data_IF_263958898613
#
_entry.id   IF_263958898613
#
_cell.length_a   1.000
_cell.length_b   1.000
_cell.length_c   1.000
_cell.angle_alpha   90.00
_cell.angle_beta   90.00
_cell.angle_gamma   90.00
#
_symmetry.space_group_name_H-M   'P 1'
#
loop_
_entity.id
_entity.type
_entity.pdbx_description
1 polymer ?
#
# COMPACT_ATOMS: atom_id res chain seq x y z
N UNK A 1 10.87 1.77 10.95
CA UNK A 1 10.40 2.52 9.78
C UNK A 1 10.64 1.13 8.26
N UNK A 2 9.51 0.03 8.40
CA UNK A 2 9.71 -1.14 7.44
C UNK A 2 9.32 -0.18 6.58
N UNK A 3 10.27 -0.37 5.28
CA UNK A 3 9.50 0.07 3.63
C UNK A 3 9.46 -1.13 2.48
N UNK A 4 8.23 -1.01 1.80
CA UNK A 4 8.62 -1.96 1.01
C UNK A 4 8.45 -0.83 -0.75
N UNK A 5 9.09 -1.25 -1.85
CA UNK A 5 9.16 -0.52 -2.88
C UNK A 5 8.34 -1.19 -3.85
N UNK A 6 7.86 -0.82 -5.03
CA UNK A 6 7.09 -1.41 -5.73
C UNK A 6 5.99 -1.95 -5.46
N UNK A 7 4.69 -2.06 -6.32
CA UNK A 7 3.42 -2.34 -6.02
C UNK A 7 3.26 -4.12 -6.02
N UNK A 8 4.22 -5.00 -6.42
CA UNK A 8 4.10 -6.27 -6.25
C UNK A 8 4.73 -6.55 -4.98
N UNK A 9 5.84 -5.90 -4.27
CA UNK A 9 5.76 -6.08 -2.77
C UNK A 9 4.79 -5.70 -1.65
N UNK A 10 4.06 -4.91 -2.17
CA UNK A 10 2.87 -4.16 -1.30
C UNK A 10 1.59 -5.14 -1.26
N UNK A 11 1.70 -5.89 -3.00
CA UNK A 11 0.35 -7.06 -3.09
C UNK A 11 0.95 -7.89 -2.23
N UNK A 12 2.22 -8.60 -1.93
CA UNK A 12 2.60 -9.47 -0.98
C UNK A 12 2.74 -9.46 0.55
N UNK A 13 3.18 -8.09 0.53
CA UNK A 13 2.72 -7.80 2.42
C UNK A 13 0.79 -7.66 2.47
N UNK A 14 0.06 -7.24 2.06
CA UNK A 14 -0.98 -7.22 2.04
C UNK A 14 -1.56 -8.67 2.17
N UNK A 15 -1.36 -9.62 1.62
CA UNK A 15 -1.26 -10.38 1.59
C UNK A 15 -1.14 -11.61 2.60
N UNK A 16 -0.22 -11.34 3.10
CA UNK A 16 0.74 -11.63 4.63
C UNK A 16 0.23 -11.33 6.17
N UNK A 17 -0.73 -10.08 5.44
CA UNK A 17 -1.24 -9.73 6.63
C UNK A 17 -2.70 -9.69 6.80
N UNK A 18 -3.15 -10.81 6.07
CA UNK A 18 -4.51 -10.95 5.66
C UNK A 18 -5.46 -10.04 5.25
N UNK A 19 -4.99 -8.81 4.41
CA UNK A 19 -5.78 -7.96 3.51
C UNK A 19 -5.60 -8.05 2.18
N UNK A 20 -5.95 -9.23 1.33
CA UNK A 20 -5.39 -8.96 0.06
C UNK A 20 -6.08 -8.20 -0.89
N UNK A 21 -5.11 -7.34 -2.09
CA UNK A 21 -5.76 -6.22 -2.80
C UNK A 21 -5.66 -6.91 -4.39
N UNK A 22 -5.60 -6.80 -5.15
CA UNK A 22 -5.05 -6.46 -6.42
C UNK A 22 -4.36 -5.64 -6.79
N UNK A 23 -3.76 -5.97 -7.69
CA UNK A 23 -2.67 -4.65 -8.09
C UNK A 23 -3.55 -3.37 -8.73
N UNK A 24 -4.48 -3.66 -10.12
CA UNK A 24 -5.35 -2.93 -10.40
C UNK A 24 -6.35 -2.18 -9.02
N UNK A 25 -6.56 -2.32 -8.14
CA UNK A 25 -7.40 -2.10 -6.70
C UNK A 25 -6.35 -0.59 -6.15
N UNK A 26 -5.08 -1.48 -5.88
CA UNK A 26 -4.42 -0.27 -5.41
C UNK A 26 -3.52 0.21 -6.13
N UNK A 27 -4.07 0.32 -7.24
CA UNK A 27 -3.45 1.68 -8.44
C UNK A 27 -4.43 2.66 -8.33
N UNK A 28 -5.32 2.09 -8.50
CA UNK A 28 -7.37 2.75 -8.39
C UNK A 28 -6.72 3.51 -6.79
N UNK A 29 -6.89 2.80 -5.88
CA UNK A 29 -6.70 3.64 -4.54
C UNK A 29 -5.08 4.89 -4.18
N UNK A 30 -4.41 4.71 -5.02
CA UNK A 30 -3.07 5.25 -5.25
C UNK A 30 -3.71 6.87 -6.11
N UNK A 31 -4.16 6.32 -7.49
CA UNK A 31 -4.67 7.75 -8.30
C UNK A 31 -5.95 8.24 -7.50
N UNK A 32 -6.54 7.59 -6.54
CA UNK A 32 -7.58 8.49 -5.47
C UNK A 32 -7.37 9.05 -4.50
N UNK A 33 -5.83 8.66 -4.01
CA UNK A 33 -4.96 9.51 -3.13
C UNK A 33 -5.41 8.93 -1.54
N UNK A 34 -6.44 7.35 -1.84
CA UNK A 34 -7.01 6.60 -0.44
C UNK A 34 -5.81 5.88 0.08
N UNK A 35 -4.59 5.17 -0.47
CA UNK A 35 -3.77 4.71 0.39
C UNK A 35 -2.51 5.21 0.40
N UNK A 36 -1.66 5.00 1.53
CA UNK A 36 -0.22 5.72 1.90
C UNK A 36 0.73 5.46 0.89
N UNK A 37 0.62 6.37 0.31
CA UNK A 37 2.49 6.05 -1.05
C UNK A 37 2.99 7.27 -0.46
N UNK A 38 4.32 7.03 -1.33
CA UNK A 38 5.63 8.13 -1.98
C UNK A 38 5.62 7.52 -3.21
N UNK A 39 5.94 8.73 -3.94
CA UNK A 39 6.65 8.43 -5.19
C UNK A 39 7.81 9.34 -4.97
N UNK A 40 8.69 8.13 -5.49
CA UNK A 40 10.40 8.29 -5.24
C UNK A 40 10.80 8.83 -6.43
N UNK A 41 11.85 8.62 -6.99
CA UNK A 41 12.34 9.09 -8.31
C UNK A 41 12.30 8.54 -9.32
N UNK A 42 12.02 8.92 -10.61
CA UNK A 42 10.78 8.11 -11.55
C UNK A 42 9.93 7.85 -10.87
N UNK A 43 9.46 6.27 -11.63
CA UNK A 43 8.43 5.55 -11.26
C UNK A 43 8.55 4.62 -10.15
N UNK A 44 9.54 5.29 -8.96
CA UNK A 44 9.48 3.97 -7.95
C UNK A 44 8.49 4.74 -7.15
N UNK A 45 7.51 3.60 -6.09
CA UNK A 45 6.96 3.78 -5.17
C UNK A 45 7.31 3.27 -4.01
N UNK A 46 7.35 4.24 -3.06
CA UNK A 46 7.45 3.94 -1.47
C UNK A 46 6.40 3.41 -0.63
N UNK A 47 6.21 2.23 0.01
CA UNK A 47 5.25 2.51 1.02
C UNK A 47 6.05 2.37 2.54
N UNK A 48 5.68 3.03 3.26
CA UNK A 48 5.62 2.66 4.96
C UNK A 48 5.04 2.29 5.39
N UNK A 49 5.08 0.77 5.70
CA UNK A 49 4.30 -0.59 6.24
C UNK A 49 3.64 0.29 7.61
N UNK A 50 4.19 1.10 8.63
CA UNK A 50 3.62 1.79 9.46
C UNK A 50 2.27 1.99 8.73
N UNK A 51 2.66 3.27 7.91
CA UNK A 51 1.41 3.91 7.58
C UNK A 51 0.37 2.98 6.78
N UNK A 52 0.99 2.13 6.06
CA UNK A 52 -0.11 1.07 5.72
C UNK A 52 -0.72 0.18 6.43
N UNK A 53 -0.30 -0.48 7.63
CA UNK A 53 -0.63 -1.27 9.12
C UNK A 53 -2.23 -0.32 9.66
N UNK A 54 -1.86 1.30 9.54
CA UNK A 54 -2.42 1.77 10.24
C UNK A 54 -3.63 2.34 9.30
N UNK A 55 -3.58 2.71 7.97
CA UNK A 55 -4.61 2.72 6.70
C UNK A 55 -5.16 1.29 6.85
N UNK A 56 -4.58 0.22 6.72
CA UNK A 56 -5.23 -1.28 7.31
C UNK A 56 -6.72 -1.18 8.27
N UNK A 57 -5.80 -1.27 9.37
CA UNK A 57 -6.65 -0.73 10.71
C UNK A 57 -8.03 0.48 10.49
N UNK A 58 -7.64 1.79 9.79
CA UNK A 58 -8.81 2.20 9.03
C UNK A 58 -9.93 1.67 8.55
N UNK A 59 -9.26 1.49 7.61
CA UNK A 59 -10.35 0.61 6.60
C UNK A 59 -11.22 -0.87 7.24
N UNK A 60 -10.72 -1.27 8.44
CA UNK A 60 -11.37 -2.34 9.02
C UNK A 60 -12.36 -1.72 9.81
N UNK A 61 -12.33 -0.48 10.08
CA UNK A 61 -13.28 0.10 10.98
C UNK A 61 -14.43 0.67 10.31
N UNK A 62 -14.56 0.48 9.04
CA UNK A 62 -15.17 0.82 7.94
C UNK A 62 -16.75 0.23 7.90
#
# INVERSE_FOLDING_TARGET
MRKVQGLSNLVNYLESVNYPLAAEQITDLMSKRKIPHRKAYKDVIIFNLEHIDWWIAEQRKR
#
